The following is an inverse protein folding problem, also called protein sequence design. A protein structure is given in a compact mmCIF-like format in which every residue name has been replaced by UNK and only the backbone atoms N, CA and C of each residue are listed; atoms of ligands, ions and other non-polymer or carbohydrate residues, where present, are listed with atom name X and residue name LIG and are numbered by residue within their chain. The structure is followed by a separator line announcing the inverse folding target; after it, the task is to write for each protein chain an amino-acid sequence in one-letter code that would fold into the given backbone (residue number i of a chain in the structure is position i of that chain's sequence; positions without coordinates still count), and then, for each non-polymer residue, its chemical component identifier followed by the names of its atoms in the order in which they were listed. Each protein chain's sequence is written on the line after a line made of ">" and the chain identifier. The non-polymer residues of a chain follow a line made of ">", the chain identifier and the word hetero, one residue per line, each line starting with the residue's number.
data_IF_085618128635
#
_entry.id   IF_085618128635
#
_cell.length_a   1.000
_cell.length_b   1.000
_cell.length_c   1.000
_cell.angle_alpha   90.00
_cell.angle_beta   90.00
_cell.angle_gamma   90.00
#
_symmetry.space_group_name_H-M   'P 1'
#
loop_
_entity.id
_entity.type
_entity.pdbx_description
1 polymer ?
#
# COMPACT_ATOMS: atom_id res chain seq x y z
N UNK A 1 -16.58 7.11 -4.57
CA UNK A 1 -16.32 8.07 -3.11
C UNK A 1 -17.10 8.69 -2.73
N UNK A 2 -17.43 7.86 -1.06
CA UNK A 2 -18.46 8.88 -0.39
C UNK A 2 -17.64 9.89 0.86
N UNK A 3 -18.49 11.06 0.90
CA UNK A 3 -18.10 12.21 2.03
C UNK A 3 -18.82 12.75 2.45
N UNK A 4 -19.63 12.30 3.71
CA UNK A 4 -20.66 12.64 3.97
C UNK A 4 -22.14 12.16 3.28
N UNK A 5 -22.76 12.93 2.62
CA UNK A 5 -24.24 13.02 1.81
C UNK A 5 -23.33 13.12 0.03
N UNK A 6 -21.94 13.46 -0.08
CA UNK A 6 -21.91 13.75 -1.30
C UNK A 6 -21.13 12.13 -1.88
N UNK A 7 -21.97 11.56 -2.95
CA UNK A 7 -21.10 10.44 -3.88
C UNK A 7 -20.96 11.51 -5.01
N UNK A 8 -19.19 10.26 -5.12
CA UNK A 8 -18.18 10.83 -6.75
C UNK A 8 -18.17 9.51 -6.83
N UNK A 9 -18.32 9.28 -8.21
CA UNK A 9 -17.24 8.12 -9.14
C UNK A 9 -16.38 8.92 -9.65
N UNK A 10 -15.48 7.99 -9.83
CA UNK A 10 -14.16 8.20 -10.95
C UNK A 10 -13.32 7.15 -11.21
N UNK A 11 -12.01 6.63 -11.93
CA UNK A 11 -11.35 6.27 -12.33
C UNK A 11 -10.02 6.68 -11.55
N UNK A 12 -9.62 5.64 -11.32
CA UNK A 12 -8.07 6.06 -10.31
C UNK A 12 -7.49 4.67 -11.40
N UNK A 13 -6.17 5.06 -11.76
CA UNK A 13 -4.69 4.61 -12.04
C UNK A 13 -3.98 4.71 -11.09
N UNK A 14 -2.43 3.69 -11.54
CA UNK A 14 -1.16 3.93 -11.09
C UNK A 14 -0.98 5.03 -10.83
N UNK A 15 -1.03 5.90 -12.12
CA UNK A 15 -0.42 7.18 -12.44
C UNK A 15 -0.97 7.95 -11.24
N UNK A 16 -2.08 8.20 -10.74
CA UNK A 16 -2.47 9.36 -10.43
C UNK A 16 -1.84 9.83 -8.95
N UNK A 17 -1.52 7.68 -8.27
CA UNK A 17 -0.52 8.14 -7.05
C UNK A 17 1.38 8.41 -7.96
N UNK A 18 1.40 8.37 -8.39
CA UNK A 18 2.69 8.44 -9.15
C UNK A 18 3.90 7.23 -9.68
N UNK A 19 2.64 6.27 -9.60
CA UNK A 19 3.21 5.14 -9.79
C UNK A 19 2.98 4.59 -11.35
N UNK A 20 4.15 3.17 -11.37
CA UNK A 20 3.75 2.61 -12.68
C UNK A 20 2.96 1.49 -12.87
N UNK A 21 2.54 1.55 -14.05
CA UNK A 21 1.22 0.36 -14.13
C UNK A 21 2.36 -0.82 -14.45
N UNK A 22 1.72 -2.09 -14.17
CA UNK A 22 2.61 -3.15 -14.28
C UNK A 22 1.33 -3.82 -14.79
N UNK A 23 1.67 -5.61 -15.72
CA UNK A 23 0.88 -6.33 -16.15
C UNK A 23 0.93 -7.36 -14.47
N UNK A 24 -0.91 -7.92 -14.99
CA UNK A 24 -0.92 -9.28 -14.21
C UNK A 24 0.07 -9.74 -13.43
N UNK A 25 0.61 -10.27 -14.12
CA UNK A 25 1.94 -11.02 -14.20
C UNK A 25 2.98 -10.94 -12.83
N UNK A 26 3.05 -9.59 -13.34
CA UNK A 26 4.05 -8.74 -12.02
C UNK A 26 3.31 -8.48 -10.53
N UNK A 27 2.12 -9.09 -10.25
CA UNK A 27 1.14 -8.79 -9.31
C UNK A 27 0.47 -10.37 -8.82
N UNK A 28 1.22 -10.95 -9.74
CA UNK A 28 1.21 -12.67 -9.50
C UNK A 28 1.39 -12.99 -7.68
N UNK A 29 0.86 -13.30 -6.76
CA UNK A 29 1.07 -14.09 -6.01
C UNK A 29 1.04 -15.58 -6.12
N UNK A 30 1.45 -16.32 -4.83
CA UNK A 30 1.34 -17.57 -4.55
C UNK A 30 0.58 -17.68 -3.62
N UNK A 31 1.16 -19.39 -2.96
CA UNK A 31 0.57 -20.10 -1.46
C UNK A 31 0.36 -19.29 -0.65
N UNK A 32 -0.13 -19.55 0.82
CA UNK A 32 0.19 -18.90 1.87
C UNK A 32 1.38 -18.13 2.43
N UNK A 33 2.51 -19.69 2.38
CA UNK A 33 3.59 -19.42 2.72
C UNK A 33 4.71 -18.47 1.71
N UNK A 34 4.51 -18.18 0.59
CA UNK A 34 4.84 -17.33 -0.69
C UNK A 34 4.48 -16.00 -0.47
N UNK A 35 3.06 -15.80 0.08
CA UNK A 35 2.81 -14.87 -0.05
C UNK A 35 3.06 -13.63 1.21
N UNK A 36 3.43 -14.74 2.65
CA UNK A 36 3.96 -13.84 3.80
C UNK A 36 5.47 -13.46 3.44
N UNK A 37 5.95 -14.65 2.34
CA UNK A 37 7.42 -13.88 2.44
C UNK A 37 7.30 -12.65 1.21
N UNK A 38 6.06 -12.56 0.43
CA UNK A 38 6.06 -11.65 -0.58
C UNK A 38 5.61 -10.34 0.74
N UNK A 39 5.03 -10.63 1.57
CA UNK A 39 4.69 -9.50 2.63
C UNK A 39 5.86 -8.90 3.63
N UNK A 40 6.37 -9.74 3.65
CA UNK A 40 8.21 -9.44 4.26
C UNK A 40 8.74 -8.88 3.46
N UNK A 41 9.15 -8.78 2.17
CA UNK A 41 9.85 -8.60 1.54
C UNK A 41 9.49 -6.95 1.25
N UNK A 42 8.42 -6.95 1.41
CA UNK A 42 7.93 -5.63 0.28
C UNK A 42 7.75 -4.53 1.55
N UNK A 43 7.29 -4.89 2.94
CA UNK A 43 7.73 -4.35 4.15
C UNK A 43 9.06 -4.01 4.65
N UNK A 44 10.35 -4.36 4.15
CA UNK A 44 11.52 -4.73 4.25
C UNK A 44 12.12 -3.72 2.87
N UNK A 45 11.10 -3.22 2.35
CA UNK A 45 11.33 -2.39 1.24
C UNK A 45 11.75 -2.97 -0.34
N UNK A 46 11.54 -4.00 -0.38
CA UNK A 46 11.35 -4.38 -2.04
C UNK A 46 10.95 -3.54 -2.59
N UNK A 47 11.69 -2.93 -3.92
CA UNK A 47 11.05 -2.75 -4.81
C UNK A 47 10.12 -3.47 -6.05
N UNK A 48 9.51 -2.68 -6.50
CA UNK A 48 8.46 -3.27 -7.90
C UNK A 48 6.95 -3.39 -7.96
N UNK A 49 6.52 -3.95 -8.89
CA UNK A 49 4.98 -3.41 -8.75
C UNK A 49 4.32 -4.02 -7.81
N UNK A 50 4.67 -5.29 -7.43
CA UNK A 50 3.73 -5.82 -5.80
C UNK A 50 4.12 -4.74 -4.97
N UNK A 51 5.00 -4.26 -4.10
CA UNK A 51 5.14 -2.62 -3.97
C UNK A 51 4.17 -1.70 -4.06
N UNK A 52 4.67 -1.40 -5.30
CA UNK A 52 3.71 -0.09 -5.77
C UNK A 52 2.17 -0.64 -6.07
N UNK A 53 1.63 -2.02 -6.27
CA UNK A 53 0.28 -2.13 -5.65
C UNK A 53 -0.23 -1.59 -4.43
N UNK A 54 0.82 -2.21 -3.33
CA UNK A 54 0.41 -1.76 -1.97
C UNK A 54 0.68 -0.30 -1.38
N UNK A 55 1.12 0.02 -2.13
CA UNK A 55 1.78 1.68 -1.89
C UNK A 55 0.40 2.71 -2.23
N UNK A 56 -0.01 1.70 -3.57
CA UNK A 56 -1.63 2.50 -3.94
C UNK A 56 -2.65 2.40 -3.29
N UNK A 57 -2.93 0.80 -2.68
CA UNK A 57 -3.91 0.80 -1.70
C UNK A 57 -3.74 1.53 -0.56
N UNK A 58 -2.56 1.45 0.09
CA UNK A 58 -2.39 2.42 1.29
C UNK A 58 -2.30 4.02 1.22
N UNK A 59 -2.11 4.17 0.12
CA UNK A 59 -2.27 5.55 -0.30
C UNK A 59 -3.99 6.08 -0.22
N UNK A 60 -4.71 5.31 -1.07
CA UNK A 60 -6.46 5.39 -0.76
C UNK A 60 -6.84 5.19 0.57
N UNK A 61 -6.12 4.01 1.43
CA UNK A 61 -6.99 4.22 2.84
C UNK A 61 -6.06 5.89 3.36
N UNK A 62 -4.99 6.25 3.31
CA UNK A 62 -4.68 7.48 3.77
C UNK A 62 -5.53 8.72 3.47
N UNK A 63 -5.88 8.81 1.96
CA UNK A 63 -6.79 10.09 1.77
C UNK A 63 -8.07 9.59 2.79
N UNK A 64 -8.99 8.53 2.55
CA UNK A 64 -10.05 8.45 3.59
C UNK A 64 -10.17 8.43 4.51
N UNK A 65 -8.56 7.91 5.24
CA UNK A 65 -8.37 8.85 6.49
C UNK A 65 -8.00 9.93 7.33
N UNK A 66 -8.07 10.93 5.78
CA UNK A 66 -7.88 12.31 6.32
C UNK A 66 -6.25 12.54 6.82
N UNK A 67 -5.59 11.43 6.12
CA UNK A 67 -4.33 11.77 6.53
C UNK A 67 -3.15 11.99 5.46
N UNK A 68 -3.58 11.93 4.07
CA UNK A 68 -2.97 12.63 2.85
C UNK A 68 -3.67 13.37 2.11
N UNK A 69 -3.87 14.72 1.89
CA UNK A 69 -5.00 15.61 0.60
C UNK A 69 -5.10 14.61 -0.75
N UNK A 70 -4.24 13.89 -0.91
CA UNK A 70 -4.10 12.97 -2.77
C UNK A 70 -3.34 11.81 -2.22
N UNK A 71 -4.12 11.08 -3.85
CA UNK A 71 -2.93 9.89 -3.82
C UNK A 71 -1.77 9.54 -3.91
N UNK A 72 -0.80 10.92 -4.47
CA UNK A 72 0.46 10.97 -4.44
C UNK A 72 0.98 11.20 -3.31
N UNK A 73 0.58 12.53 -2.30
CA UNK A 73 1.15 12.00 -1.38
C UNK A 73 0.70 10.77 -0.20
N UNK A 74 -0.21 10.50 -0.36
CA UNK A 74 -0.55 8.86 0.50
C UNK A 74 0.49 7.87 0.13
N UNK A 75 1.08 8.03 -1.24
CA UNK A 75 1.72 7.23 -1.77
C UNK A 75 3.21 7.26 -1.16
N UNK A 76 3.53 8.56 -1.16
CA UNK A 76 4.73 8.64 -0.66
C UNK A 76 4.86 8.73 0.66
N UNK A 77 4.13 9.22 1.50
CA UNK A 77 3.63 8.44 3.10
C UNK A 77 3.85 7.15 3.18
N UNK A 78 2.99 6.59 2.21
CA UNK A 78 3.12 5.35 2.90
C UNK A 78 4.54 4.57 1.76
N UNK A 79 5.59 4.73 0.81
CA UNK A 79 6.52 4.43 0.97
C UNK A 79 7.53 4.67 1.79
N UNK A 80 7.38 6.11 2.16
CA UNK A 80 8.84 6.47 3.79
C UNK A 80 8.20 5.68 5.00
N UNK A 81 6.85 5.02 5.07
CA UNK A 81 6.71 4.09 6.54
C UNK A 81 7.08 2.84 5.70
N UNK A 82 7.38 2.06 4.65
CA UNK A 82 7.74 1.11 4.47
C UNK A 82 9.71 0.86 4.17
N UNK A 83 10.42 2.44 3.95
CA UNK A 83 11.77 2.46 3.97
C UNK A 83 12.38 3.03 4.92
N UNK A 84 11.16 3.79 6.05
CA UNK A 84 11.95 3.63 7.38
C UNK A 84 11.67 2.96 8.39
N UNK A 85 10.96 1.45 7.92
CA UNK A 85 11.04 0.27 8.21
C UNK A 85 10.01 0.54 9.79
N UNK A 86 9.11 1.71 9.80
CA UNK A 86 7.63 1.72 10.49
C UNK A 86 6.92 0.70 10.52
N UNK A 87 6.80 0.14 9.14
CA UNK A 87 5.45 -0.65 8.92
C UNK A 87 6.22 -2.31 8.84
N UNK A 88 7.18 -2.97 8.87
CA UNK A 88 8.02 -3.99 9.25
C UNK A 88 7.75 -4.16 11.23
N UNK A 89 8.11 -2.65 11.76
CA UNK A 89 8.08 -3.06 13.13
C UNK A 89 6.82 -2.61 13.80
N UNK A 90 5.57 -2.53 13.03
CA UNK A 90 4.50 -2.47 13.43
C UNK A 90 4.28 -4.22 12.91
N UNK A 91 4.36 -4.95 12.11
CA UNK A 91 3.85 -6.05 11.78
C UNK A 91 4.51 -7.26 12.79
N UNK A 92 5.75 -6.74 13.55
CA UNK A 92 6.61 -7.63 14.37
C UNK A 92 5.33 -7.27 16.12
N UNK A 93 5.32 -5.92 16.37
CA UNK A 93 4.18 -5.55 17.62
C UNK A 93 3.12 -6.03 17.54
N UNK A 94 2.33 -6.55 15.92
CA UNK A 94 1.14 -7.30 15.76
C UNK A 94 1.31 -8.71 16.35
N UNK A 95 2.26 -8.95 15.41
CA UNK A 95 2.61 -10.49 16.03
C UNK A 95 2.77 -11.15 17.56
N UNK A 96 3.82 -10.08 18.30
CA UNK A 96 3.84 -10.32 19.49
C UNK A 96 2.33 -10.25 20.57
N UNK A 97 1.22 -9.15 20.05
CA UNK A 97 0.50 -8.66 20.96
C UNK A 97 -0.57 -10.12 21.07
N UNK A 98 -0.64 -10.82 19.96
CA UNK A 98 -1.35 -12.16 19.49
C UNK A 98 -1.14 -13.11 19.70
N UNK A 99 0.20 -13.61 20.46
CA UNK A 99 0.72 -14.74 21.35
C UNK A 99 0.16 -14.59 22.85
#
# INVERSE_FOLDING_TARGET
>A
EINGEALRTFTIGPADAGLTAAGLEGLRGGDPLANAGIARDILAGASGPKRDVVLLNAAAALVVAGRAEDLREGARQAAAAIDDGRAARLLERVREAMR
#
